data_IF_253440071097
#
_entry.id   IF_253440071097
#
_cell.length_a   1.000
_cell.length_b   1.000
_cell.length_c   1.000
_cell.angle_alpha   90.00
_cell.angle_beta   90.00
_cell.angle_gamma   90.00
#
_symmetry.space_group_name_H-M   'P 1'
#
loop_
_entity.id
_entity.type
_entity.pdbx_description
1 polymer ?
#
# COMPACT_ATOMS: atom_id res chain seq x y z
N UNK A 1 -12.82 -0.94 0.22
CA UNK A 1 -11.65 -1.35 0.06
C UNK A 1 -10.66 -0.54 1.30
N UNK A 2 -10.80 -0.73 3.01
CA UNK A 2 -9.56 -0.02 3.72
C UNK A 2 -8.57 -0.35 3.95
N UNK A 3 -8.78 -1.61 3.46
CA UNK A 3 -7.15 -2.50 4.18
C UNK A 3 -6.12 -2.88 3.13
N UNK A 4 -6.27 -2.99 1.86
CA UNK A 4 -5.52 -2.22 0.43
C UNK A 4 -4.94 -1.24 0.39
N UNK A 5 -5.73 0.14 0.67
CA UNK A 5 -5.61 1.19 0.61
C UNK A 5 -4.62 1.76 1.92
N UNK A 6 -4.62 0.82 3.43
CA UNK A 6 -3.93 1.17 4.12
C UNK A 6 -2.71 0.12 4.09
N UNK A 7 -2.41 -0.49 3.36
CA UNK A 7 -1.10 -0.96 3.13
C UNK A 7 -1.01 -2.23 3.76
N UNK A 8 -2.16 -3.17 3.89
CA UNK A 8 -2.26 -4.76 4.40
C UNK A 8 -2.23 -5.38 3.24
N UNK A 9 -1.10 -5.60 2.45
CA UNK A 9 -1.14 -6.36 0.88
C UNK A 9 0.53 -7.25 1.17
N UNK A 10 0.37 -8.41 0.55
CA UNK A 10 1.85 -8.96 0.61
C UNK A 10 1.62 -9.93 -0.52
N UNK A 11 2.78 -10.57 -1.21
CA UNK A 11 2.68 -11.55 -2.22
C UNK A 11 2.69 -12.82 -1.50
N UNK A 12 1.85 -13.76 -1.55
CA UNK A 12 2.29 -15.35 -1.40
C UNK A 12 3.16 -16.40 -2.37
N UNK A 13 3.59 -16.94 -2.31
CA UNK A 13 4.45 -17.71 -3.01
C UNK A 13 4.03 -18.99 -2.75
N UNK A 14 4.01 -19.81 -4.15
CA UNK A 14 3.32 -21.65 -3.90
C UNK A 14 4.62 -22.13 -5.04
N UNK A 15 5.21 -22.72 -4.32
CA UNK A 15 6.16 -23.52 -5.15
C UNK A 15 6.13 -25.32 -5.21
N UNK A 16 6.78 -26.00 -6.45
CA UNK A 16 6.94 -27.41 -6.31
C UNK A 16 7.64 -27.60 -4.91
N UNK A 17 7.49 -28.80 -4.58
CA UNK A 17 8.25 -29.29 -3.90
C UNK A 17 9.86 -29.42 -4.14
N UNK A 18 10.47 -29.77 -3.16
CA UNK A 18 12.12 -29.48 -3.75
C UNK A 18 12.29 -28.26 -4.59
N UNK A 19 11.88 -27.51 -4.60
CA UNK A 19 12.16 -26.35 -5.72
C UNK A 19 12.92 -25.23 -4.79
N UNK A 20 12.53 -24.81 -3.29
CA UNK A 20 12.93 -23.80 -2.46
C UNK A 20 14.73 -24.82 -1.83
N UNK A 21 15.56 -23.64 -1.31
CA UNK A 21 16.74 -23.97 -0.97
C UNK A 21 16.49 -23.61 0.74
N UNK A 22 16.86 -24.87 1.51
CA UNK A 22 16.05 -24.87 3.04
C UNK A 22 16.65 -24.20 3.85
N UNK A 23 17.76 -23.10 3.03
CA UNK A 23 18.83 -22.06 3.75
C UNK A 23 18.09 -20.68 3.33
N UNK A 24 17.50 -21.27 2.61
CA UNK A 24 17.53 -19.40 1.68
C UNK A 24 15.86 -19.27 1.78
N UNK A 25 14.71 -20.04 1.79
CA UNK A 25 13.75 -19.97 1.52
C UNK A 25 13.55 -19.64 0.05
N UNK A 26 13.94 -19.67 -0.92
CA UNK A 26 13.99 -19.04 -2.60
C UNK A 26 14.71 -20.30 -3.10
N UNK A 27 14.98 -19.48 -4.40
CA UNK A 27 15.55 -20.43 -5.33
C UNK A 27 16.96 -19.76 -5.60
N UNK A 28 18.03 -19.93 -5.44
CA UNK A 28 19.02 -19.72 -5.25
C UNK A 28 19.96 -18.80 -6.18
N UNK A 29 19.78 -19.68 -7.35
CA UNK A 29 19.92 -19.22 -9.30
C UNK A 29 18.89 -18.32 -9.69
N UNK A 30 17.49 -18.13 -9.18
CA UNK A 30 16.80 -17.28 -9.69
C UNK A 30 16.25 -16.19 -9.10
N UNK A 31 16.25 -14.95 -9.77
CA UNK A 31 16.29 -13.21 -9.26
C UNK A 31 14.42 -13.26 -9.43
N UNK A 32 14.10 -13.03 -8.08
CA UNK A 32 12.81 -13.02 -7.95
C UNK A 32 12.12 -10.97 -7.47
N UNK A 33 11.15 -11.02 -8.76
CA UNK A 33 10.46 -9.83 -7.91
C UNK A 33 9.20 -10.07 -7.66
N UNK A 34 8.55 -8.92 -6.71
CA UNK A 34 6.73 -9.13 -6.42
C UNK A 34 6.94 -7.67 -7.33
N UNK A 35 5.95 -7.52 -8.20
CA UNK A 35 5.26 -5.96 -8.45
C UNK A 35 4.06 -5.93 -7.82
N UNK A 36 3.39 -4.87 -7.44
CA UNK A 36 2.05 -4.81 -7.53
C UNK A 36 1.94 -3.25 -7.74
N UNK A 37 0.94 -3.21 -9.09
CA UNK A 37 0.70 -1.71 -9.95
C UNK A 37 -0.48 -1.53 -9.09
N UNK A 38 -1.02 -0.33 -8.24
CA UNK A 38 -2.20 -0.08 -8.09
C UNK A 38 -2.18 1.50 -7.82
N UNK A 39 -3.22 2.35 -7.75
CA UNK A 39 -3.37 3.40 -6.96
C UNK A 39 -3.83 3.24 -5.70
N UNK A 40 -3.13 3.85 -4.38
CA UNK A 40 -3.25 3.64 -3.15
C UNK A 40 -4.02 5.65 -3.03
N UNK A 41 -5.14 5.37 -2.55
CA UNK A 41 -5.98 6.25 -2.15
C UNK A 41 -6.23 6.50 -0.48
N UNK A 42 -5.54 7.16 -0.37
CA UNK A 42 -5.36 7.38 1.28
C UNK A 42 -6.94 8.25 1.47
N UNK A 43 -7.52 8.32 0.95
CA UNK A 43 -8.95 8.88 1.86
C UNK A 43 -10.02 7.48 1.77
N UNK A 44 -9.61 6.42 1.57
CA UNK A 44 -9.98 5.11 1.90
C UNK A 44 -8.97 4.43 3.01
N UNK A 45 -8.29 5.13 3.34
CA UNK A 45 -6.96 4.12 4.33
C UNK A 45 -7.62 4.39 5.60
N UNK A 46 -7.37 3.23 6.57
CA UNK A 46 -7.65 3.62 7.91
C UNK A 46 -7.04 4.67 8.86
N UNK A 47 -5.85 5.18 8.37
CA UNK A 47 -5.02 6.27 8.70
C UNK A 47 -5.52 7.66 8.39
N UNK A 48 -6.32 7.81 7.39
CA UNK A 48 -6.31 8.75 6.92
C UNK A 48 -6.82 9.99 7.90
N UNK A 49 -7.78 9.92 9.29
CA UNK A 49 -7.91 10.75 9.78
C UNK A 49 -7.26 11.40 11.01
N UNK A 50 -6.30 10.06 11.38
CA UNK A 50 -5.37 10.44 12.24
C UNK A 50 -3.90 11.36 11.38
N UNK A 51 -3.62 10.82 10.07
CA UNK A 51 -2.85 11.30 9.16
C UNK A 51 -2.84 12.88 9.15
N UNK A 52 -4.65 13.06 8.69
CA UNK A 52 -5.13 14.30 8.62
C UNK A 52 -4.93 15.54 10.08
N UNK A 53 -4.89 14.42 11.27
CA UNK A 53 -4.91 15.43 12.17
C UNK A 53 -3.71 16.08 12.28
N UNK A 54 -2.43 15.11 11.97
CA UNK A 54 -1.32 15.21 12.16
C UNK A 54 -0.35 16.28 11.29
N UNK A 55 -0.61 16.04 9.98
CA UNK A 55 -0.13 16.90 9.28
C UNK A 55 -0.82 18.27 8.85
N UNK A 56 -2.41 18.78 9.39
CA UNK A 56 -2.83 19.57 8.89
C UNK A 56 -2.39 20.56 10.40
N UNK A 57 -1.90 21.94 9.79
CA UNK A 57 -1.71 22.69 10.39
C UNK A 57 -3.10 23.64 10.56
N UNK A 58 -3.43 24.27 11.94
CA UNK A 58 -4.41 24.80 12.01
C UNK A 58 -4.45 26.18 11.55
N UNK A 59 -5.60 27.02 10.72
CA UNK A 59 -6.67 26.16 10.42
C UNK A 59 -6.92 25.17 9.66
N UNK A 60 -7.64 24.07 9.80
CA UNK A 60 -7.66 22.97 9.11
C UNK A 60 -9.21 23.09 8.10
N UNK A 61 -8.95 23.92 7.03
CA UNK A 61 -10.38 23.55 6.25
C UNK A 61 -10.52 22.78 5.08
N UNK A 62 -10.73 21.50 5.24
CA UNK A 62 -10.77 20.59 4.39
C UNK A 62 -11.89 20.59 3.88
N UNK A 63 -11.47 20.34 2.01
CA UNK A 63 -12.89 20.06 1.93
C UNK A 63 -13.23 18.89 0.80
N UNK A 64 -13.50 17.98 2.28
CA UNK A 64 -13.55 16.14 1.17
C UNK A 64 -13.91 16.31 0.10
N UNK A 65 -14.92 16.89 -0.36
CA UNK A 65 -15.56 16.65 -1.96
C UNK A 65 -14.79 17.40 -2.63
N UNK A 66 -13.91 18.44 -2.73
CA UNK A 66 -13.44 18.95 -3.70
C UNK A 66 -12.25 17.57 -4.76
N UNK A 67 -12.55 17.18 -5.77
CA UNK A 67 -11.64 16.67 -7.02
C UNK A 67 -10.18 16.62 -6.74
N UNK A 68 -10.15 17.86 -6.79
CA UNK A 68 -8.23 18.28 -6.45
C UNK A 68 -8.00 18.15 -5.42
N UNK A 69 -8.61 18.00 -4.31
CA UNK A 69 -7.86 17.58 -3.08
C UNK A 69 -7.90 15.73 -3.13
N UNK A 70 -8.88 15.08 -3.84
CA UNK A 70 -8.72 13.79 -3.46
C UNK A 70 -7.70 13.22 -4.59
N UNK A 71 -7.10 14.11 -5.47
CA UNK A 71 -6.48 13.56 -6.38
C UNK A 71 -5.17 13.76 -5.86
N UNK A 72 -4.56 14.92 -4.80
CA UNK A 72 -3.00 14.59 -3.78
C UNK A 72 -3.59 13.77 -3.11
N UNK A 73 -4.45 13.05 -2.76
CA UNK A 73 -4.57 11.64 -2.05
C UNK A 73 -3.87 10.28 -2.60
N UNK A 74 -4.01 10.72 -3.91
CA UNK A 74 -3.89 9.38 -4.78
C UNK A 74 -2.48 9.05 -5.28
N UNK A 75 -1.81 8.27 -4.71
CA UNK A 75 -0.45 8.01 -5.03
C UNK A 75 -0.43 6.66 -6.21
N UNK A 76 0.03 6.61 -7.69
CA UNK A 76 0.07 5.97 -8.60
C UNK A 76 1.45 4.99 -8.30
#
# INVERSE_FOLDING_TARGET
EKDVHSGLIGPLLVCHTNTLNPAHGRQVTVQEFALFFTIFDETKSWYFTENMERNCRAPCNIQMEDPTFKENYRFH
#
